data_IF_709961730692
#
_entry.id   IF_709961730692
#
_cell.length_a   1.000
_cell.length_b   1.000
_cell.length_c   1.000
_cell.angle_alpha   90.00
_cell.angle_beta   90.00
_cell.angle_gamma   90.00
#
_symmetry.space_group_name_H-M   'P 1'
#
loop_
_entity.id
_entity.type
_entity.pdbx_description
1 polymer ?
#
# COMPACT_ATOMS: atom_id res chain seq x y z
N UNK A 1 12.68 -16.72 11.79
CA UNK A 1 13.09 -14.58 11.88
C UNK A 1 14.25 -14.64 12.58
N UNK A 2 14.94 -14.17 12.49
CA UNK A 2 16.36 -12.83 13.41
C UNK A 2 15.87 -12.85 15.06
N UNK A 3 14.19 -12.64 15.33
CA UNK A 3 13.78 -12.70 16.94
C UNK A 3 13.91 -13.71 17.08
N UNK A 4 13.17 -15.48 16.42
CA UNK A 4 13.09 -16.32 16.74
C UNK A 4 15.25 -16.82 17.47
N UNK A 5 15.40 -16.82 16.70
CA UNK A 5 16.97 -16.96 16.78
C UNK A 5 18.05 -16.41 18.03
N UNK A 6 17.18 -15.07 18.13
CA UNK A 6 17.42 -13.97 19.75
C UNK A 6 16.46 -14.93 20.80
N UNK A 7 15.67 -15.63 20.48
CA UNK A 7 14.71 -16.28 21.70
C UNK A 7 13.53 -14.69 22.10
N UNK A 8 13.89 -13.98 21.79
CA UNK A 8 12.12 -12.89 21.49
C UNK A 8 11.17 -13.50 21.86
N UNK A 9 10.45 -13.04 23.14
CA UNK A 9 8.61 -13.29 23.56
C UNK A 9 8.14 -13.27 22.60
N UNK A 10 7.25 -13.70 21.98
CA UNK A 10 5.58 -12.89 21.68
C UNK A 10 5.06 -11.91 22.66
N UNK A 11 4.76 -10.96 22.62
CA UNK A 11 3.96 -10.28 23.41
C UNK A 11 3.00 -9.26 22.55
N UNK A 12 2.53 -9.73 21.93
CA UNK A 12 1.32 -8.94 21.31
C UNK A 12 0.54 -10.09 20.94
N UNK A 13 -0.99 -10.25 21.47
CA UNK A 13 -2.17 -11.55 21.13
C UNK A 13 -3.01 -10.70 20.39
N UNK A 14 -3.57 -11.49 19.46
CA UNK A 14 -4.53 -10.41 18.38
C UNK A 14 -5.96 -11.33 18.86
N UNK A 15 -6.70 -10.92 18.86
CA UNK A 15 -8.39 -11.83 18.60
C UNK A 15 -9.18 -10.68 17.33
N UNK A 16 -9.14 -11.55 16.38
CA UNK A 16 -10.28 -11.41 15.36
C UNK A 16 -11.29 -11.27 16.06
N UNK A 17 -12.17 -12.13 16.56
CA UNK A 17 -13.50 -12.04 16.67
C UNK A 17 -13.56 -10.61 17.59
N UNK A 18 -12.55 -10.15 18.52
CA UNK A 18 -13.19 -8.92 19.37
C UNK A 18 -12.57 -7.80 18.22
N UNK A 19 -12.17 -8.26 17.37
CA UNK A 19 -11.33 -6.77 16.36
C UNK A 19 -10.33 -5.97 17.83
N UNK A 20 -9.77 -6.94 18.58
CA UNK A 20 -9.10 -6.58 19.63
C UNK A 20 -7.24 -7.14 19.57
N UNK A 21 -6.28 -5.79 19.84
CA UNK A 21 -5.40 -6.49 20.16
C UNK A 21 -4.37 -6.12 21.36
N UNK A 22 -3.85 -6.62 22.41
CA UNK A 22 -3.68 -7.06 23.66
C UNK A 22 -2.13 -7.20 23.47
N UNK A 23 -1.45 -5.88 24.07
CA UNK A 23 0.06 -5.69 24.22
C UNK A 23 0.22 -6.52 25.77
N UNK A 24 1.51 -7.30 25.78
CA UNK A 24 1.35 -8.26 27.15
C UNK A 24 3.02 -7.74 27.59
N UNK A 25 3.24 -8.08 28.87
CA UNK A 25 4.76 -6.98 29.37
C UNK A 25 5.37 -8.56 29.39
N UNK A 26 6.49 -8.87 28.72
CA UNK A 26 7.17 -9.67 28.91
C UNK A 26 8.72 -9.04 29.31
N UNK A 27 8.56 -9.39 30.96
CA UNK A 27 9.82 -8.99 31.51
C UNK A 27 10.86 -9.90 31.43
N UNK A 28 11.90 -9.52 30.54
CA UNK A 28 13.16 -10.05 30.59
C UNK A 28 13.93 -8.62 31.46
N UNK A 29 14.00 -8.62 32.51
CA UNK A 29 14.96 -7.25 33.40
C UNK A 29 14.33 -5.88 33.69
N UNK A 30 13.05 -6.08 33.89
CA UNK A 30 12.08 -4.86 34.00
C UNK A 30 10.80 -5.50 35.15
N UNK A 31 10.84 -4.38 36.29
CA UNK A 31 9.64 -4.70 37.05
C UNK A 31 8.46 -4.94 36.86
N UNK A 32 7.55 -6.63 37.37
CA UNK A 32 6.39 -6.93 36.87
C UNK A 32 4.79 -6.08 36.99
N UNK A 33 4.85 -4.56 37.22
CA UNK A 33 4.13 -4.04 36.76
C UNK A 33 3.17 -3.60 36.23
N UNK A 34 3.50 -3.24 35.20
CA UNK A 34 2.47 -2.78 34.19
C UNK A 34 1.35 -3.91 33.57
N UNK A 35 -0.17 -3.54 33.72
CA UNK A 35 -1.24 -4.71 33.28
C UNK A 35 -1.56 -4.58 32.12
N UNK A 36 -1.77 -5.32 31.13
CA UNK A 36 -1.89 -5.56 29.72
C UNK A 36 -2.43 -4.41 29.13
N UNK A 37 -1.91 -3.81 27.95
CA UNK A 37 -2.91 -2.71 27.21
C UNK A 37 -3.71 -3.02 26.02
N UNK A 38 -5.02 -3.35 26.07
CA UNK A 38 -5.69 -3.80 24.98
C UNK A 38 -6.00 -2.41 23.70
N UNK A 39 -5.97 -2.43 22.74
CA UNK A 39 -6.64 -1.44 21.81
C UNK A 39 -7.98 -2.60 20.68
N UNK A 40 -8.64 -1.68 20.52
CA UNK A 40 -9.67 -1.97 19.62
C UNK A 40 -9.65 -1.70 18.36
N UNK A 41 -9.96 -2.42 17.10
CA UNK A 41 -9.81 -1.56 15.89
C UNK A 41 -10.94 -2.06 15.10
N UNK A 42 -11.31 -1.67 13.81
CA UNK A 42 -12.49 -2.45 12.86
C UNK A 42 -12.14 -3.86 12.77
N UNK A 43 -11.07 -4.13 12.65
CA UNK A 43 -10.11 -5.35 12.24
C UNK A 43 -9.03 -5.99 12.52
N UNK A 44 -8.23 -7.12 12.64
CA UNK A 44 -7.14 -6.98 13.17
C UNK A 44 -6.98 -8.54 12.39
N UNK A 45 -5.77 -8.72 12.33
CA UNK A 45 -4.93 -9.39 11.33
C UNK A 45 -3.60 -10.28 12.02
N UNK A 46 -4.14 -11.27 12.80
CA UNK A 46 -2.63 -12.27 13.25
C UNK A 46 -2.17 -13.01 12.24
N UNK A 47 -0.73 -13.25 12.44
CA UNK A 47 0.46 -13.82 11.96
C UNK A 47 0.57 -14.51 10.55
N UNK A 48 -1.06 -15.59 10.74
CA UNK A 48 -1.32 -16.28 10.43
C UNK A 48 -2.38 -16.30 9.10
N UNK A 49 -3.02 -14.75 9.04
CA UNK A 49 -3.50 -14.26 7.97
C UNK A 49 -3.60 -14.45 6.38
N UNK A 50 -3.98 -14.85 5.43
CA UNK A 50 -3.06 -14.89 4.31
C UNK A 50 -3.53 -13.53 3.83
N UNK A 51 -2.50 -13.20 2.68
CA UNK A 51 -2.44 -11.64 1.86
C UNK A 51 -3.87 -11.30 1.58
N UNK A 52 -4.42 -12.31 0.98
CA UNK A 52 -6.01 -12.23 -0.02
C UNK A 52 -6.77 -12.09 1.20
N UNK A 53 -6.96 -12.69 2.21
CA UNK A 53 -7.77 -12.33 3.63
C UNK A 53 -7.85 -11.21 3.99
N UNK A 54 -6.65 -10.71 4.07
CA UNK A 54 -6.38 -8.74 4.32
C UNK A 54 -7.39 -8.15 3.30
N UNK A 55 -7.02 -8.42 2.24
CA UNK A 55 -7.14 -7.71 0.95
C UNK A 55 -8.39 -7.60 0.65
N UNK A 56 -9.04 -8.52 1.11
CA UNK A 56 -10.73 -8.60 0.86
C UNK A 56 -11.07 -8.06 2.01
N UNK A 57 -10.62 -8.31 3.41
CA UNK A 57 -11.72 -7.49 4.26
C UNK A 57 -11.34 -5.87 4.03
N UNK A 58 -9.85 -5.45 3.58
CA UNK A 58 -9.45 -3.67 3.73
C UNK A 58 -9.40 -3.17 2.28
N UNK A 59 -8.85 -3.70 1.26
CA UNK A 59 -8.99 -3.20 0.52
C UNK A 59 -9.85 -2.80 -0.92
N UNK A 60 -10.38 -4.60 -0.79
CA UNK A 60 -11.72 -4.51 -2.06
C UNK A 60 -12.71 -3.51 -1.67
N UNK A 61 -13.21 -3.15 -0.47
CA UNK A 61 -14.27 -2.41 -0.74
C UNK A 61 -14.00 -0.64 -0.45
N UNK A 62 -12.86 -0.53 -0.80
CA UNK A 62 -12.50 0.68 -0.96
C UNK A 62 -12.55 0.44 -2.69
N UNK A 63 -11.63 -0.32 -3.01
CA UNK A 63 -11.84 0.22 -4.49
C UNK A 63 -13.17 -0.43 -5.35
N UNK A 64 -14.24 -0.86 -4.48
CA UNK A 64 -15.58 -0.74 -4.86
C UNK A 64 -16.51 0.24 -5.10
N UNK A 65 -15.65 1.33 -3.97
CA UNK A 65 -16.10 2.61 -3.89
C UNK A 65 -15.34 3.33 -5.00
N UNK A 66 -13.87 2.93 -5.25
CA UNK A 66 -13.50 3.76 -6.98
C UNK A 66 -14.13 3.72 -8.08
N UNK A 67 -14.67 2.60 -8.26
CA UNK A 67 -14.85 2.06 -9.33
C UNK A 67 -16.35 2.80 -9.79
N UNK A 68 -17.02 3.13 -8.13
CA UNK A 68 -18.47 4.16 -7.90
C UNK A 68 -18.31 5.59 -7.97
N UNK A 69 -17.23 5.91 -8.49
CA UNK A 69 -17.02 7.13 -8.69
C UNK A 69 -16.38 8.32 -7.23
N UNK A 70 -16.04 7.16 -6.47
CA UNK A 70 -15.43 7.90 -4.86
C UNK A 70 -13.68 8.14 -5.14
N UNK A 71 -13.07 8.78 -4.16
CA UNK A 71 -11.64 8.39 -4.04
C UNK A 71 -10.99 7.88 -2.67
N UNK A 72 -10.43 6.63 -2.63
CA UNK A 72 -10.04 5.97 -2.31
C UNK A 72 -8.31 5.81 -1.76
N UNK A 73 -8.31 5.76 -0.46
CA UNK A 73 -6.74 5.58 0.08
C UNK A 73 -6.42 4.83 0.91
N UNK A 74 -5.11 4.23 1.17
CA UNK A 74 -4.83 2.96 1.15
C UNK A 74 -3.45 3.32 1.99
N UNK A 75 -3.05 3.45 3.33
CA UNK A 75 -1.16 3.60 3.59
C UNK A 75 -1.52 2.88 4.77
N UNK A 76 -0.04 2.47 4.28
CA UNK A 76 0.49 1.39 5.80
C UNK A 76 1.23 2.09 6.63
N UNK A 77 1.25 2.18 7.99
CA UNK A 77 2.13 2.31 8.69
C UNK A 77 2.58 1.59 9.62
N UNK A 78 3.41 1.71 10.44
CA UNK A 78 4.22 0.79 11.34
C UNK A 78 5.84 1.41 11.43
N UNK A 79 6.43 1.17 12.53
CA UNK A 79 8.12 1.20 12.34
C UNK A 79 8.33 0.29 11.13
N UNK A 80 9.89 0.45 10.97
CA UNK A 80 10.88 -0.86 10.32
C UNK A 80 10.90 -1.29 10.67
N UNK A 81 10.64 -2.88 9.43
CA UNK A 81 10.46 -4.12 10.11
C UNK A 81 9.07 -4.38 10.35
N UNK A 82 7.89 -3.92 10.20
CA UNK A 82 6.78 -4.83 10.80
C UNK A 82 6.06 -4.88 9.31
N UNK A 83 6.76 -5.05 8.07
CA UNK A 83 6.27 -5.72 7.29
C UNK A 83 5.29 -4.67 6.22
N UNK A 84 5.33 -3.25 6.54
CA UNK A 84 4.48 -1.97 5.68
C UNK A 84 4.93 -2.35 4.10
N UNK A 85 5.55 -2.63 3.43
CA UNK A 85 5.76 -3.19 2.28
C UNK A 85 5.67 -4.67 1.46
N UNK A 86 5.81 -5.34 2.64
CA UNK A 86 4.88 -7.16 2.68
C UNK A 86 3.56 -6.93 2.62
N UNK A 87 3.12 -5.89 3.23
CA UNK A 87 1.73 -6.00 2.98
C UNK A 87 1.28 -5.08 1.99
N UNK A 88 1.47 -4.43 1.58
CA UNK A 88 1.57 -3.46 0.00
C UNK A 88 1.61 -3.93 -1.39
N UNK A 89 3.32 -4.29 -1.13
CA UNK A 89 3.60 -4.70 -2.50
C UNK A 89 3.74 -6.94 -2.52
N UNK A 90 3.80 -7.17 -1.00
CA UNK A 90 3.98 -8.02 -0.78
C UNK A 90 5.11 -9.36 -1.92
N UNK A 91 4.98 -10.27 -2.24
CA UNK A 91 6.43 -11.08 -3.12
C UNK A 91 5.34 -11.64 -4.41
N UNK A 92 6.17 -11.21 -5.31
CA UNK A 92 5.78 -11.97 -6.64
C UNK A 92 5.27 -13.69 -6.54
N UNK A 93 6.26 -14.37 -5.88
CA UNK A 93 6.04 -15.98 -5.51
C UNK A 93 6.44 -16.18 -4.11
N UNK A 94 5.76 -17.33 -3.93
CA UNK A 94 4.35 -17.49 -5.09
C UNK A 94 3.14 -16.40 -4.51
N UNK A 95 2.61 -16.97 -5.68
CA UNK A 95 1.23 -15.76 -5.79
C UNK A 95 0.14 -15.20 -4.80
N UNK A 96 0.61 -16.22 -3.77
CA UNK A 96 -0.45 -15.71 -2.40
C UNK A 96 -0.07 -14.86 -1.70
N UNK A 97 1.56 -14.63 -2.05
CA UNK A 97 2.15 -14.04 -1.35
C UNK A 97 1.91 -12.50 -1.92
N UNK A 98 1.74 -11.80 -2.88
CA UNK A 98 1.24 -11.04 -3.48
C UNK A 98 0.54 -9.79 -2.24
N UNK A 99 0.77 -8.96 -2.49
CA UNK A 99 0.05 -7.60 -1.90
C UNK A 99 -1.13 -7.01 -2.24
N UNK A 100 -1.45 -6.14 -1.07
CA UNK A 100 -2.66 -4.80 -1.80
C UNK A 100 -2.81 -4.48 -2.87
N UNK A 101 -1.44 -3.87 -3.46
CA UNK A 101 -1.05 -2.91 -4.76
C UNK A 101 -1.13 -3.72 -6.17
N UNK A 102 -0.56 -4.91 -5.67
CA UNK A 102 -1.08 -5.72 -7.31
C UNK A 102 -2.15 -6.23 -6.89
N UNK A 103 -2.64 -6.75 -6.54
CA UNK A 103 -4.04 -6.72 -6.33
C UNK A 103 -5.42 -5.81 -6.86
N UNK A 104 -4.96 -4.93 -6.35
CA UNK A 104 -5.98 -3.87 -6.45
C UNK A 104 -5.97 -3.60 -7.93
N UNK A 105 -4.63 -3.80 -8.83
CA UNK A 105 -4.44 -3.55 -10.11
C UNK A 105 -5.36 -4.65 -10.98
N UNK A 106 -4.68 -5.94 -10.36
CA UNK A 106 -5.61 -6.85 -10.70
C UNK A 106 -7.39 -6.62 -11.23
N UNK A 107 -7.70 -6.33 -10.10
CA UNK A 107 -9.45 -6.13 -9.36
C UNK A 107 -9.98 -5.05 -10.20
N UNK A 108 -9.17 -3.91 -10.14
CA UNK A 108 -8.76 -2.94 -11.24
C UNK A 108 -9.79 -2.89 -12.73
N UNK A 109 -8.65 -4.15 -12.99
CA UNK A 109 -8.95 -4.39 -14.68
C UNK A 109 -9.92 -5.62 -15.12
N UNK A 110 -10.41 -6.20 -14.14
CA UNK A 110 -11.21 -7.24 -13.93
C UNK A 110 -12.71 -6.52 -13.93
N UNK A 111 -12.56 -5.40 -13.26
CA UNK A 111 -13.90 -5.06 -13.38
C UNK A 111 -14.25 -4.21 -14.75
N UNK A 112 -13.16 -3.58 -14.93
CA UNK A 112 -13.17 -2.65 -16.09
C UNK A 112 -13.80 -4.14 -17.41
N UNK A 113 -12.82 -4.90 -17.34
CA UNK A 113 -13.29 -6.16 -18.66
C UNK A 113 -15.22 -6.70 -18.31
N UNK A 114 -15.33 -6.48 -17.01
CA UNK A 114 -16.60 -7.47 -17.08
C UNK A 114 -17.68 -5.86 -17.08
N UNK A 115 -17.61 -4.98 -17.00
CA UNK A 115 -18.22 -3.69 -17.43
C UNK A 115 -17.78 -2.79 -19.18
N UNK A 116 -16.97 -3.45 -19.57
CA UNK A 116 -16.80 -2.97 -20.90
C UNK A 116 -17.51 -3.40 -22.06
N UNK A 117 -18.16 -2.61 -22.84
CA UNK A 117 -19.25 -2.91 -23.68
C UNK A 117 -20.50 -2.39 -23.12
N UNK A 118 -21.04 -2.05 -22.03
CA UNK A 118 -22.16 -1.55 -21.51
C UNK A 118 -22.58 -0.14 -21.60
N UNK A 119 -22.22 0.90 -22.04
CA UNK A 119 -21.88 2.51 -22.18
C UNK A 119 -20.81 3.13 -21.60
N UNK A 120 -19.99 2.10 -20.42
CA UNK A 120 -19.42 3.34 -19.92
C UNK A 120 -17.27 3.07 -20.86
N UNK A 121 -16.64 3.69 -20.52
CA UNK A 121 -15.62 3.73 -21.18
C UNK A 121 -14.61 4.53 -19.99
N UNK A 122 -13.22 3.33 -19.65
CA UNK A 122 -12.58 4.04 -18.90
C UNK A 122 -10.82 4.11 -19.13
N UNK A 123 -10.34 5.06 -18.44
CA UNK A 123 -9.39 6.04 -18.34
C UNK A 123 -8.49 5.58 -17.57
N UNK A 124 -7.87 4.33 -17.96
CA UNK A 124 -7.09 4.04 -16.25
C UNK A 124 -5.41 5.11 -16.23
N UNK A 125 -5.12 5.74 -15.82
CA UNK A 125 -3.76 6.25 -15.43
C UNK A 125 -2.80 5.99 -14.00
N UNK A 126 -1.82 5.65 -14.11
CA UNK A 126 -1.18 5.49 -13.13
C UNK A 126 0.24 6.42 -13.09
N UNK A 127 0.63 6.70 -11.88
CA UNK A 127 1.75 7.81 -11.35
C UNK A 127 2.21 7.16 -9.89
N UNK A 128 3.67 6.99 -9.98
CA UNK A 128 4.20 6.68 -8.58
C UNK A 128 5.13 7.76 -8.33
N UNK A 129 5.10 7.95 -7.12
CA UNK A 129 5.89 9.30 -6.66
C UNK A 129 6.50 8.94 -5.16
N UNK A 130 7.55 9.33 -5.16
CA UNK A 130 8.66 9.25 -3.16
C UNK A 130 8.14 10.72 -2.99
N UNK A 131 8.24 10.88 -1.40
CA UNK A 131 8.16 11.45 -0.97
C UNK A 131 9.43 11.18 -0.16
N UNK A 132 10.68 11.78 -0.05
CA UNK A 132 11.89 11.72 0.51
C UNK A 132 12.41 12.89 1.44
N UNK A 133 12.64 13.49 2.37
CA UNK A 133 13.37 14.74 3.08
C UNK A 133 12.60 15.59 2.39
N UNK A 134 10.94 15.97 2.27
CA UNK A 134 10.75 16.95 1.82
C UNK A 134 10.44 17.50 0.41
N UNK A 135 11.53 16.61 -0.33
CA UNK A 135 11.57 16.39 -1.94
C UNK A 135 10.49 15.42 -2.43
N UNK A 136 10.08 15.62 -3.79
CA UNK A 136 9.26 14.88 -4.25
C UNK A 136 10.33 14.69 -4.97
N UNK A 137 10.23 13.09 -6.21
CA UNK A 137 10.58 12.74 -6.88
C UNK A 137 9.57 11.17 -7.58
N UNK A 138 9.73 11.74 -9.03
CA UNK A 138 8.65 11.20 -9.96
C UNK A 138 9.80 9.56 -10.27
N UNK A 139 8.76 8.74 -9.83
CA UNK A 139 9.28 6.99 -9.53
C UNK A 139 9.38 6.62 -11.20
N UNK A 140 8.40 7.10 -12.00
CA UNK A 140 7.96 6.47 -13.60
C UNK A 140 8.98 6.95 -14.29
N UNK A 141 9.31 8.47 -13.95
CA UNK A 141 10.44 9.22 -14.85
C UNK A 141 11.26 8.02 -15.58
N UNK A 142 11.02 8.37 -16.61
CA UNK A 142 12.22 7.51 -17.92
C UNK A 142 13.55 8.38 -18.28
N UNK A 143 13.98 8.22 -17.03
CA UNK A 143 15.76 8.85 -17.42
C UNK A 143 15.97 8.98 -19.30
N UNK A 144 16.25 8.07 -20.10
CA UNK A 144 16.68 7.70 -21.20
C UNK A 144 16.65 8.70 -22.19
N UNK A 145 15.31 9.73 -22.10
CA UNK A 145 15.35 11.06 -22.62
C UNK A 145 16.03 12.21 -21.99
N UNK A 146 16.54 12.14 -20.89
CA UNK A 146 17.08 13.51 -20.46
C UNK A 146 18.49 13.80 -21.26
N UNK A 147 18.76 15.02 -21.49
CA UNK A 147 19.90 15.91 -22.04
C UNK A 147 20.96 14.83 -20.50
N UNK A 148 22.08 14.61 -20.56
CA UNK A 148 22.92 14.12 -19.67
C UNK A 148 23.18 15.49 -18.50
N UNK A 149 23.61 16.09 -19.25
CA UNK A 149 24.14 17.42 -18.44
C UNK A 149 23.01 18.76 -17.88
N UNK A 150 21.75 17.89 -17.92
CA UNK A 150 20.40 18.75 -17.38
C UNK A 150 19.94 17.81 -16.24
N UNK A 151 19.75 18.49 -14.72
CA UNK A 151 19.09 18.26 -13.20
C UNK A 151 17.53 17.86 -13.81
N UNK A 152 17.39 16.57 -13.00
CA UNK A 152 15.78 16.43 -12.58
C UNK A 152 15.35 17.61 -12.76
N UNK A 153 13.75 17.32 -13.33
CA UNK A 153 12.92 18.65 -12.79
C UNK A 153 12.75 18.20 -11.74
N UNK A 154 12.29 19.73 -10.71
CA UNK A 154 12.72 19.48 -9.38
C UNK A 154 10.95 19.67 -9.17
N UNK A 155 10.02 18.44 -8.32
CA UNK A 155 8.64 18.31 -8.45
C UNK A 155 8.15 19.43 -7.24
N UNK A 156 7.27 20.50 -7.46
CA UNK A 156 7.12 20.94 -6.33
C UNK A 156 5.25 20.60 -6.15
N UNK A 157 4.73 20.30 -4.77
CA UNK A 157 3.56 20.83 -4.83
C UNK A 157 2.92 21.94 -4.95
N UNK A 158 1.46 22.09 -5.68
CA UNK A 158 1.09 23.16 -6.16
C UNK A 158 -0.40 23.16 -5.32
N UNK A 159 -0.83 24.09 -4.88
CA UNK A 159 -1.89 24.09 -4.19
C UNK A 159 -2.28 25.41 -4.85
N UNK A 160 -3.49 25.87 -6.14
CA UNK A 160 -4.14 26.95 -6.25
C UNK A 160 -5.70 27.42 -5.73
N UNK A 161 -5.95 28.45 -5.08
CA UNK A 161 -7.50 28.26 -4.93
C UNK A 161 -8.70 27.78 -5.57
N UNK A 162 -9.40 26.67 -5.22
CA UNK A 162 -10.42 26.21 -5.71
C UNK A 162 -10.45 25.22 -6.87
N UNK A 163 -8.89 24.78 -6.45
CA UNK A 163 -8.19 23.25 -7.65
C UNK A 163 -7.32 22.73 -6.42
N UNK A 164 -7.45 21.09 -6.97
CA UNK A 164 -6.87 20.02 -5.87
C UNK A 164 -5.37 20.48 -5.88
N UNK A 165 -4.98 20.10 -4.75
CA UNK A 165 -3.38 20.06 -4.29
C UNK A 165 -2.83 19.03 -5.69
N UNK A 166 -2.11 19.27 -6.26
CA UNK A 166 -1.37 18.51 -8.07
C UNK A 166 0.16 18.66 -7.88
N UNK A 167 0.74 18.04 -8.07
CA UNK A 167 1.91 17.62 -8.72
C UNK A 167 2.29 17.91 -9.88
N UNK A 168 2.56 19.05 -10.83
CA UNK A 168 2.96 19.33 -12.04
C UNK A 168 4.01 18.84 -12.36
N UNK A 169 4.41 18.08 -13.26
CA UNK A 169 5.54 17.52 -14.37
C UNK A 169 5.25 15.79 -13.80
N UNK A 170 4.49 15.50 -12.80
CA UNK A 170 4.63 14.18 -12.27
C UNK A 170 3.83 13.23 -13.98
N UNK A 171 4.53 12.34 -14.10
CA UNK A 171 4.59 11.16 -15.31
C UNK A 171 3.01 10.39 -14.34
N UNK A 172 2.24 10.39 -15.58
CA UNK A 172 1.08 9.66 -15.86
C UNK A 172 0.68 8.99 -17.10
N UNK A 173 1.33 7.53 -16.83
CA UNK A 173 1.72 6.87 -17.53
C UNK A 173 -0.16 6.14 -18.03
N UNK A 174 -0.37 6.53 -19.31
CA UNK A 174 -2.01 5.75 -19.29
C UNK A 174 -1.69 3.93 -19.96
N UNK A 175 -2.87 3.13 -18.79
CA UNK A 175 -2.25 1.70 -18.70
C UNK A 175 -3.48 1.30 -19.05
N UNK A 176 -3.34 0.29 -20.00
CA UNK A 176 -4.62 -0.94 -20.25
C UNK A 176 -4.65 -2.20 -19.39
N UNK A 177 -3.48 -2.83 -18.49
CA UNK A 177 -3.77 -3.78 -17.91
C UNK A 177 -3.05 -3.79 -16.52
N UNK A 178 -3.22 -4.78 -15.88
CA UNK A 178 -2.15 -4.83 -14.64
C UNK A 178 -1.04 -4.85 -14.90
N UNK A 179 -0.59 -5.89 -16.01
CA UNK A 179 0.88 -6.18 -16.27
C UNK A 179 1.54 -4.96 -16.38
N UNK A 180 0.59 -4.10 -17.09
CA UNK A 180 1.83 -2.86 -17.62
C UNK A 180 1.99 -1.90 -16.63
N UNK A 181 1.10 -2.06 -15.39
CA UNK A 181 1.29 -0.96 -14.39
C UNK A 181 2.43 -2.15 -13.41
N UNK A 182 2.21 -3.26 -12.97
CA UNK A 182 3.20 -4.04 -12.78
C UNK A 182 4.94 -3.86 -13.24
N UNK A 183 4.74 -3.62 -14.46
CA UNK A 183 6.22 -3.69 -15.43
C UNK A 183 6.67 -2.16 -15.53
N UNK A 184 5.73 -1.51 -15.06
CA UNK A 184 6.17 0.23 -14.89
C UNK A 184 6.86 0.50 -13.15
N UNK A 185 6.03 -0.26 -12.81
CA UNK A 185 6.74 0.03 -11.15
C UNK A 185 7.86 -0.93 -10.75
N UNK A 186 8.42 -1.52 -11.49
CA UNK A 186 9.28 -2.45 -11.62
C UNK A 186 10.64 -1.84 -12.33
N UNK A 187 10.79 -0.91 -12.77
CA UNK A 187 11.46 0.17 -13.59
C UNK A 187 12.43 1.09 -12.77
#
# INVERSE_FOLDING_TARGET
TQEKTDGRARIVEMDKALGSVTLSAHAVGMNQTEPPKTFTFDAVFPPETAQVDLYNATAAPILDSVLQGYNGTIFAYGQTGTGKTFTMEGANIPPDLRGVIPRAFNQIFEEIAVHSGESTEFLVRASYLEIYNESLRDLLDDNSHREKDKPPPSLDVRTLPGEPVSVPGLTALPVTSAAEVEAALER
#
